data_IF_901123681348
#
_entry.id   IF_901123681348
#
_cell.length_a   1.000
_cell.length_b   1.000
_cell.length_c   1.000
_cell.angle_alpha   90.00
_cell.angle_beta   90.00
_cell.angle_gamma   90.00
#
_symmetry.space_group_name_H-M   'P 1'
#
loop_
_entity.id
_entity.type
_entity.pdbx_description
1 polymer ?
#
# COMPACT_ATOMS: atom_id res chain seq x y z
N UNK A 1 -44.64 36.67 -32.42
CA UNK A 1 -43.23 36.46 -31.73
C UNK A 1 -43.15 35.44 -30.63
N UNK A 2 -42.93 34.59 -30.59
CA UNK A 2 -42.97 33.17 -29.37
C UNK A 2 -41.56 33.06 -28.91
N UNK A 3 -41.32 33.78 -27.34
CA UNK A 3 -40.47 33.73 -26.88
C UNK A 3 -39.99 32.13 -26.32
N UNK A 4 -38.87 31.48 -26.88
CA UNK A 4 -38.99 30.10 -25.84
C UNK A 4 -38.14 30.41 -24.67
N UNK A 5 -38.31 29.59 -23.69
CA UNK A 5 -37.68 29.52 -22.27
C UNK A 5 -36.67 28.28 -22.52
N UNK A 6 -35.43 28.69 -22.34
CA UNK A 6 -34.70 27.89 -22.38
C UNK A 6 -34.18 27.18 -20.65
N UNK A 7 -34.91 26.09 -20.63
CA UNK A 7 -34.66 25.71 -19.21
C UNK A 7 -33.68 24.88 -19.01
N UNK A 8 -32.24 25.36 -18.13
CA UNK A 8 -30.78 25.01 -18.48
C UNK A 8 -30.82 24.45 -16.89
N UNK A 9 -31.25 22.57 -17.53
CA UNK A 9 -30.85 21.42 -16.48
C UNK A 9 -29.61 21.60 -15.47
N UNK A 10 -29.54 22.16 -14.24
CA UNK A 10 -28.64 21.74 -13.50
C UNK A 10 -28.32 20.19 -12.88
N UNK A 11 -27.37 19.60 -13.65
CA UNK A 11 -26.49 18.11 -13.47
C UNK A 11 -25.89 18.43 -12.21
N UNK A 12 -27.00 17.88 -10.76
CA UNK A 12 -26.27 17.64 -9.59
C UNK A 12 -25.40 16.30 -9.55
N UNK A 13 -23.87 16.72 -9.72
CA UNK A 13 -23.08 15.19 -9.61
C UNK A 13 -23.12 14.79 -8.17
N UNK A 14 -23.81 13.86 -8.14
CA UNK A 14 -23.80 13.07 -6.72
C UNK A 14 -22.49 12.65 -6.31
N UNK A 15 -21.78 13.23 -5.19
CA UNK A 15 -20.83 12.49 -4.43
C UNK A 15 -20.51 10.81 -4.33
N UNK A 16 -19.49 10.35 -5.38
CA UNK A 16 -19.25 8.46 -5.28
C UNK A 16 -19.78 8.30 -3.62
N UNK A 17 -20.22 7.06 -3.57
CA UNK A 17 -19.98 6.66 -1.95
C UNK A 17 -18.67 6.02 -1.66
N UNK A 18 -18.47 6.73 -0.71
CA UNK A 18 -17.18 6.54 0.55
C UNK A 18 -17.03 4.74 0.53
N UNK A 19 -17.55 4.62 0.71
CA UNK A 19 -17.43 2.65 0.77
C UNK A 19 -16.52 2.04 -0.76
N UNK A 20 -17.08 2.81 -2.05
CA UNK A 20 -16.14 2.15 -3.02
C UNK A 20 -14.86 3.40 -3.00
N UNK A 21 -14.56 3.82 -2.18
CA UNK A 21 -13.02 4.37 -1.73
C UNK A 21 -12.30 3.24 -0.56
N UNK A 22 -13.20 2.81 0.34
CA UNK A 22 -12.79 1.81 1.57
C UNK A 22 -12.33 0.52 0.78
N UNK A 23 -13.12 0.13 -0.70
CA UNK A 23 -12.81 -0.51 -1.52
C UNK A 23 -11.27 -1.07 -1.88
N UNK A 24 -10.72 0.43 -2.61
CA UNK A 24 -9.90 0.77 -3.50
C UNK A 24 -8.44 0.72 -2.21
N UNK A 25 -8.79 0.39 -1.27
CA UNK A 25 -7.27 0.62 -0.20
C UNK A 25 -6.52 -0.78 0.32
N UNK A 26 -7.74 -1.51 0.11
CA UNK A 26 -6.70 -2.71 0.22
C UNK A 26 -6.29 -3.54 -0.96
N UNK A 27 -5.74 -4.21 -1.15
CA UNK A 27 -5.05 -5.24 -1.87
C UNK A 27 -5.62 -5.80 -2.61
N UNK A 28 -5.66 -6.18 -3.91
CA UNK A 28 -5.95 -7.35 -4.46
C UNK A 28 -6.06 -8.92 -4.05
N UNK A 29 -7.16 -9.51 -4.44
CA UNK A 29 -6.27 -11.21 -3.91
C UNK A 29 -4.76 -11.57 -4.18
N UNK A 30 -4.55 -11.36 -6.09
CA UNK A 30 -3.41 -11.57 -6.42
C UNK A 30 -2.36 -10.75 -5.55
N UNK A 31 -2.81 -9.75 -5.18
CA UNK A 31 -1.50 -9.31 -4.25
C UNK A 31 -1.41 -9.69 -2.38
N UNK A 32 -2.62 -10.20 -2.03
CA UNK A 32 -2.15 -10.91 -1.15
C UNK A 32 -1.80 -12.59 -1.02
N UNK A 33 -1.69 -13.28 -1.87
CA UNK A 33 -1.71 -14.43 -2.68
C UNK A 33 -0.25 -14.52 -1.85
N UNK A 34 0.01 -16.12 -1.45
CA UNK A 34 1.21 -15.98 -1.00
C UNK A 34 2.66 -16.05 -1.40
N UNK A 35 2.29 -16.42 -2.46
CA UNK A 35 3.68 -15.91 -3.89
C UNK A 35 3.63 -14.56 -3.90
N UNK A 36 2.93 -13.66 -4.01
CA UNK A 36 3.29 -11.91 -3.85
C UNK A 36 3.73 -11.91 -2.76
N UNK A 37 3.34 -11.93 -1.52
CA UNK A 37 4.01 -11.81 -0.07
C UNK A 37 5.05 -12.45 0.33
N UNK A 38 5.23 -13.60 -0.06
CA UNK A 38 6.51 -13.95 -0.04
C UNK A 38 7.76 -13.44 -1.37
N UNK A 39 7.10 -12.72 -2.45
CA UNK A 39 8.22 -12.03 -2.87
C UNK A 39 8.18 -10.78 -2.31
N UNK A 40 7.19 -10.29 -1.66
CA UNK A 40 7.51 -8.72 -1.18
C UNK A 40 8.24 -9.01 0.13
N UNK A 41 8.22 -9.99 1.00
CA UNK A 41 8.93 -10.42 2.19
C UNK A 41 10.57 -10.14 1.46
N UNK A 42 11.10 -11.08 0.46
CA UNK A 42 12.57 -11.38 0.08
C UNK A 42 12.55 -9.79 -0.44
N UNK A 43 11.92 -9.04 -1.11
CA UNK A 43 12.19 -7.53 -1.66
C UNK A 43 12.51 -6.69 -0.67
N UNK A 44 11.54 -6.75 0.38
CA UNK A 44 11.89 -5.95 1.45
C UNK A 44 12.99 -6.44 2.61
N UNK A 45 13.73 -7.72 2.55
CA UNK A 45 15.03 -8.34 2.97
C UNK A 45 15.72 -7.89 2.07
N UNK A 46 15.71 -8.17 1.02
CA UNK A 46 16.89 -8.14 0.14
C UNK A 46 16.48 -6.62 -0.87
N UNK A 47 16.74 -6.34 -2.27
CA UNK A 47 16.53 -5.66 -3.30
C UNK A 47 16.64 -4.24 -2.91
N UNK A 48 14.95 -4.23 -1.90
CA UNK A 48 14.61 -3.23 -1.49
C UNK A 48 14.98 -2.21 -0.27
N UNK A 49 16.07 -3.11 0.52
CA UNK A 49 16.80 -3.02 2.17
C UNK A 49 15.35 -2.03 2.69
N UNK A 50 14.68 -2.29 3.08
CA UNK A 50 13.47 -1.75 3.62
C UNK A 50 13.90 -2.13 5.16
N UNK A 51 14.56 -3.54 5.30
CA UNK A 51 14.05 -4.18 6.90
C UNK A 51 15.64 -3.60 7.19
N UNK A 52 16.97 -2.52 6.60
CA UNK A 52 17.67 -1.62 7.19
C UNK A 52 16.98 -0.52 8.26
N UNK A 53 16.23 -0.08 7.83
CA UNK A 53 15.43 1.20 8.42
C UNK A 53 13.88 0.45 9.24
N UNK A 54 13.61 -0.06 9.06
CA UNK A 54 12.32 -0.80 9.50
C UNK A 54 12.59 -2.11 10.45
N UNK A 55 13.37 -2.82 10.19
CA UNK A 55 13.78 -3.75 10.84
C UNK A 55 13.51 -4.99 10.14
N UNK A 56 14.13 -6.15 10.68
CA UNK A 56 13.69 -7.73 10.12
C UNK A 56 12.08 -7.57 10.66
N UNK A 57 11.23 -8.10 9.76
CA UNK A 57 9.52 -8.42 9.84
C UNK A 57 8.94 -7.10 10.13
N UNK A 58 9.55 -6.33 10.11
CA UNK A 58 9.00 -4.73 10.20
C UNK A 58 9.05 -4.16 11.70
N UNK A 59 9.65 -4.44 12.63
CA UNK A 59 9.59 -4.20 14.06
C UNK A 59 9.89 -2.81 14.40
N UNK A 60 10.38 -2.15 13.16
CA UNK A 60 10.92 -0.71 13.59
C UNK A 60 12.63 -0.59 13.99
N UNK A 61 13.15 0.52 13.81
CA UNK A 61 14.28 0.84 14.68
C UNK A 61 14.55 2.16 14.63
N UNK A 62 15.78 2.34 15.09
CA UNK A 62 16.14 4.25 15.13
C UNK A 62 15.91 4.73 14.18
N UNK A 63 16.01 3.70 12.93
CA UNK A 63 15.91 4.75 11.62
C UNK A 63 14.73 4.81 10.96
N UNK A 64 13.72 4.23 11.22
CA UNK A 64 12.36 3.86 10.45
C UNK A 64 11.44 3.52 11.49
N UNK A 65 9.98 3.29 11.22
CA UNK A 65 9.11 3.36 12.10
C UNK A 65 8.84 1.82 11.73
N UNK A 66 8.11 1.00 13.56
CA UNK A 66 7.41 0.52 13.70
C UNK A 66 6.70 0.18 12.22
N UNK A 67 6.22 -1.28 11.56
CA UNK A 67 4.95 -1.52 10.28
C UNK A 67 4.59 -2.43 10.85
N UNK A 68 4.13 -3.22 12.00
CA UNK A 68 3.50 -4.00 12.83
C UNK A 68 2.50 -3.77 13.93
N UNK A 69 2.49 -2.80 13.60
CA UNK A 69 1.50 -1.95 14.61
C UNK A 69 0.53 -1.07 13.78
N UNK A 70 -0.95 -0.41 14.06
CA UNK A 70 -1.50 0.57 13.65
C UNK A 70 -1.26 2.15 14.05
N UNK A 71 -0.43 2.62 14.57
CA UNK A 71 0.16 3.58 14.25
C UNK A 71 0.94 4.59 13.38
N UNK A 72 0.22 4.75 12.07
CA UNK A 72 0.78 5.17 11.15
C UNK A 72 1.54 6.85 10.80
N UNK A 73 2.52 7.29 11.21
CA UNK A 73 3.35 8.57 11.23
C UNK A 73 2.77 8.86 9.94
N UNK A 74 2.70 8.78 8.56
CA UNK A 74 2.32 9.42 7.35
C UNK A 74 1.49 8.06 6.67
N UNK A 75 0.25 8.93 6.12
CA UNK A 75 -0.69 8.03 5.20
C UNK A 75 -1.32 7.97 6.60
N UNK A 76 -2.57 6.81 6.22
CA UNK A 76 -3.59 6.17 7.11
C UNK A 76 -3.80 4.40 7.34
N UNK A 77 -2.36 3.99 6.59
CA UNK A 77 -1.76 2.13 6.50
C UNK A 77 -2.39 1.89 5.31
N UNK A 78 -3.59 2.35 4.65
CA UNK A 78 -3.92 1.93 3.31
C UNK A 78 -3.16 1.34 2.53
N UNK A 79 -3.31 -0.03 1.60
CA UNK A 79 -2.41 -0.67 0.71
C UNK A 79 -1.49 0.64 -0.61
N UNK A 80 -3.12 1.05 -1.02
CA UNK A 80 -2.23 2.68 -1.75
C UNK A 80 -1.07 3.63 -1.19
N UNK A 81 -2.08 4.15 -0.11
CA UNK A 81 -1.06 5.03 0.79
C UNK A 81 0.22 4.42 1.29
N UNK A 82 0.52 3.30 1.74
CA UNK A 82 2.27 2.65 1.60
C UNK A 82 2.95 2.36 0.42
N UNK A 83 1.63 2.05 -0.47
CA UNK A 83 2.51 2.03 -2.38
C UNK A 83 3.24 3.11 -2.62
N UNK A 84 2.52 4.65 -2.98
CA UNK A 84 2.66 5.61 -2.69
C UNK A 84 3.94 6.08 -1.73
N UNK A 85 4.04 5.86 -0.38
CA UNK A 85 5.28 6.28 -0.01
C UNK A 85 6.66 5.49 -0.07
N UNK A 86 6.20 4.35 -0.59
CA UNK A 86 7.47 3.46 -1.47
C UNK A 86 8.08 4.25 -2.68
N UNK A 87 6.69 4.87 -3.68
CA UNK A 87 7.34 5.09 -4.53
C UNK A 87 7.90 6.61 -4.54
N UNK A 88 7.26 7.44 -4.15
CA UNK A 88 7.51 8.91 -3.60
C UNK A 88 8.92 9.10 -2.67
N UNK A 89 9.12 7.77 -1.21
CA UNK A 89 9.41 8.09 -0.39
C UNK A 89 8.64 9.06 0.71
N UNK A 90 9.29 9.55 1.76
CA UNK A 90 8.88 10.72 2.94
C UNK A 90 9.93 10.97 3.27
N UNK A 91 9.38 12.60 2.92
CA UNK A 91 10.36 13.53 3.59
C UNK A 91 10.77 13.37 4.96
N UNK A 92 11.37 14.38 5.61
CA UNK A 92 11.99 14.35 7.08
C UNK A 92 10.33 14.22 7.89
N UNK A 93 10.39 13.45 8.46
CA UNK A 93 9.48 13.14 9.38
C UNK A 93 9.08 14.63 10.47
N UNK A 94 8.13 15.01 10.98
CA UNK A 94 8.14 15.77 12.09
C UNK A 94 7.63 15.27 13.56
N UNK A 95 8.95 14.93 14.44
CA UNK A 95 8.72 13.81 15.78
C UNK A 95 8.99 12.41 15.16
N UNK A 96 9.74 11.74 14.53
CA UNK A 96 10.07 10.43 13.89
C UNK A 96 11.04 9.86 13.84
N UNK A 97 11.87 8.55 13.27
CA UNK A 97 12.87 8.51 12.97
C UNK A 97 13.92 9.85 12.04
N UNK A 98 14.49 9.53 12.55
CA UNK A 98 15.80 10.93 12.25
C UNK A 98 15.48 10.73 10.54
N UNK A 99 15.77 9.74 9.89
CA UNK A 99 16.28 9.43 8.69
C UNK A 99 14.78 9.50 7.49
N UNK A 100 14.68 10.04 6.31
CA UNK A 100 14.07 10.18 5.66
C UNK A 100 14.26 9.17 4.47
N UNK A 101 12.85 8.45 4.34
CA UNK A 101 12.78 7.21 3.71
C UNK A 101 12.66 7.76 2.23
N UNK A 102 13.78 6.79 1.84
CA UNK A 102 14.36 7.34 0.04
C UNK A 102 13.67 6.52 -0.97
N UNK A 103 13.10 6.89 -1.72
CA UNK A 103 11.92 6.46 -2.83
C UNK A 103 12.31 5.13 -3.45
N UNK A 104 11.34 4.28 -3.39
CA UNK A 104 11.71 2.70 -4.44
C UNK A 104 12.33 2.03 -3.11
N UNK A 105 12.55 2.50 -1.78
CA UNK A 105 13.27 1.97 -0.93
C UNK A 105 15.53 2.24 -1.32
N UNK A 106 15.98 1.48 -0.96
CA UNK A 106 17.58 2.13 -1.84
C UNK A 106 18.02 0.97 -2.71
N UNK A 107 16.86 0.63 -3.70
CA UNK A 107 16.81 -0.37 -4.84
C UNK A 107 16.09 -0.37 -6.06
N UNK A 108 16.50 -0.87 -6.91
CA UNK A 108 16.05 -0.22 -8.30
C UNK A 108 14.81 -1.51 -8.38
N UNK A 109 13.93 -1.24 -7.82
CA UNK A 109 12.24 -2.20 -7.76
C UNK A 109 11.69 -1.31 -9.01
N UNK A 110 11.13 -2.64 -9.59
CA UNK A 110 9.99 -2.14 -10.60
C UNK A 110 8.51 -1.96 -9.60
N UNK A 111 7.54 -0.93 -10.50
CA UNK A 111 6.41 -0.74 -9.89
C UNK A 111 5.52 -2.09 -9.33
N UNK A 112 5.62 -3.11 -10.32
CA UNK A 112 5.04 -4.62 -9.78
C UNK A 112 5.90 -4.82 -8.33
N UNK A 113 7.15 -4.67 -8.38
CA UNK A 113 8.07 -5.06 -6.78
C UNK A 113 7.58 -4.06 -5.89
N UNK A 114 7.24 -3.15 -6.24
CA UNK A 114 7.07 -1.99 -4.94
C UNK A 114 5.39 -2.43 -4.25
N UNK A 115 4.80 -2.69 -5.47
CA UNK A 115 3.00 -3.32 -4.84
C UNK A 115 3.32 -4.60 -4.17
N UNK A 116 4.48 -5.66 -4.43
CA UNK A 116 4.25 -6.81 -3.70
C UNK A 116 5.02 -6.63 -2.55
N UNK A 117 5.77 -5.57 -2.19
CA UNK A 117 6.45 -5.03 -1.08
C UNK A 117 5.54 -4.23 -0.22
N UNK A 118 4.56 -3.73 -0.84
CA UNK A 118 3.36 -2.63 -0.02
C UNK A 118 2.71 -3.88 0.42
N UNK A 119 2.00 -5.21 -0.71
CA UNK A 119 1.30 -5.81 -0.04
C UNK A 119 1.83 -6.88 1.12
N UNK A 120 2.69 -7.06 1.75
CA UNK A 120 4.15 -7.98 2.56
C UNK A 120 3.95 -6.58 3.59
N UNK A 121 4.01 -5.36 3.56
CA UNK A 121 3.97 -4.61 4.52
C UNK A 121 2.86 -4.06 5.28
N UNK A 122 1.67 -4.29 4.48
CA UNK A 122 -0.21 -4.32 4.76
C UNK A 122 -0.66 -5.32 5.03
N UNK A 123 0.38 -6.30 5.51
CA UNK A 123 -0.07 -7.73 5.86
C UNK A 123 0.87 -8.40 7.01
N UNK A 124 1.83 -7.08 7.42
CA UNK A 124 2.03 -7.12 8.88
C UNK A 124 0.98 -6.88 9.87
N UNK A 125 0.30 -5.41 9.32
CA UNK A 125 -0.55 -4.67 10.31
C UNK A 125 -1.93 -5.44 10.47
N UNK A 126 -2.07 -5.78 9.53
CA UNK A 126 -3.57 -6.55 8.67
C UNK A 126 -3.87 -7.96 8.60
N UNK A 127 -5.11 -8.06 9.35
CA UNK A 127 -5.06 -9.36 9.20
C UNK A 127 -5.26 -10.11 7.67
N UNK A 128 -4.70 -10.65 6.96
CA UNK A 128 -4.97 -11.29 5.76
C UNK A 128 -6.10 -12.13 6.17
N UNK A 129 -7.20 -11.97 5.79
CA UNK A 129 -8.20 -13.50 6.07
C UNK A 129 -7.70 -14.62 4.89
N UNK A 130 -7.77 -15.91 5.63
CA UNK A 130 -7.23 -16.79 5.39
C UNK A 130 -8.10 -17.72 3.68
N UNK A 131 -9.32 -17.21 3.57
CA UNK A 131 -9.96 -17.59 2.83
C UNK A 131 -9.21 -16.27 1.59
N UNK A 132 -9.11 -15.56 1.77
CA UNK A 132 -8.66 -14.51 0.54
C UNK A 132 -7.64 -15.49 -0.34
N UNK A 133 -6.57 -16.75 0.47
CA UNK A 133 -5.44 -16.97 -0.25
C UNK A 133 -6.13 -18.62 -0.94
N UNK A 134 -6.71 -18.26 -1.99
CA UNK A 134 -6.70 -19.39 -3.01
C UNK A 134 -5.40 -20.32 -3.43
N UNK A 135 -5.57 -21.24 -3.12
CA UNK A 135 -4.30 -22.41 -3.24
C UNK A 135 -3.97 -21.99 -4.69
N UNK A 136 -3.01 -22.21 -5.26
CA UNK A 136 -2.86 -22.28 -6.92
C UNK A 136 -3.18 -23.46 -7.13
N UNK A 137 -4.15 -23.45 -8.54
CA UNK A 137 -4.31 -25.12 -8.97
C UNK A 137 -3.09 -25.90 -8.80
N UNK A 138 -3.17 -27.30 -8.48
CA UNK A 138 -2.05 -28.20 -8.65
C UNK A 138 -1.96 -28.56 -9.78
N UNK A 139 -0.54 -27.80 -10.70
CA UNK A 139 -0.28 -28.67 -12.00
C UNK A 139 -0.12 -30.11 -11.68
N UNK A 140 -1.63 -31.23 -12.41
CA UNK A 140 -1.40 -32.70 -12.60
C UNK A 140 -0.25 -32.65 -13.38
N UNK A 141 0.78 -33.42 -13.11
CA UNK A 141 1.39 -34.15 -14.07
C UNK A 141 1.02 -35.07 -14.59
#
# INVERSE_FOLDING_TARGET
>A
MRSGVMIGGLVLLAPAPVAAQAAADVPSRLEVADSSLALGKRLYEGAGNCAYCHGAAGVGTSRGSDLTDDVWRHGDGGYLSIVEQIVHGVGHPTGGPVTPMPRRGMGPLTYTQMRAVAAYVWSLSHRVPRDSVTPAPRRRR
#
